data_IF_043980693126
#
_entry.id   IF_043980693126
#
_cell.length_a   1.000
_cell.length_b   1.000
_cell.length_c   1.000
_cell.angle_alpha   90.00
_cell.angle_beta   90.00
_cell.angle_gamma   90.00
#
_symmetry.space_group_name_H-M   'P 1'
#
loop_
_entity.id
_entity.type
_entity.pdbx_description
1 polymer ?
#
# COMPACT_ATOMS: atom_id res chain seq x y z
N UNK A 1 -14.27 -5.76 -28.29
CA UNK A 1 -14.34 -4.36 -27.14
C UNK A 1 -15.46 -4.42 -26.78
N UNK A 2 -16.04 -5.18 -25.56
CA UNK A 2 -17.32 -5.84 -25.84
C UNK A 2 -18.36 -5.01 -24.61
N UNK A 3 -19.69 -4.96 -25.52
CA UNK A 3 -20.80 -4.22 -25.22
C UNK A 3 -21.48 -4.81 -24.02
N UNK A 4 -21.29 -6.50 -23.26
CA UNK A 4 -21.48 -6.12 -22.09
C UNK A 4 -21.38 -5.79 -20.71
N UNK A 5 -19.70 -5.13 -20.53
CA UNK A 5 -19.18 -4.44 -20.51
C UNK A 5 -19.77 -3.33 -19.53
N UNK A 6 -20.23 -3.08 -20.43
CA UNK A 6 -21.14 -1.56 -20.72
C UNK A 6 -22.69 -1.45 -19.90
N UNK A 7 -23.44 -2.60 -20.30
CA UNK A 7 -24.37 -3.18 -19.69
C UNK A 7 -24.09 -3.44 -17.73
N UNK A 8 -23.20 -4.17 -17.65
CA UNK A 8 -22.81 -4.08 -15.92
C UNK A 8 -22.72 -2.97 -15.33
N UNK A 9 -21.43 -1.98 -16.14
CA UNK A 9 -21.47 -0.24 -15.35
C UNK A 9 -22.39 0.50 -15.40
N UNK A 10 -23.44 0.47 -16.34
CA UNK A 10 -24.25 0.66 -16.48
C UNK A 10 -25.46 0.73 -15.13
N UNK A 11 -25.73 -0.69 -15.13
CA UNK A 11 -26.52 -1.05 -14.20
C UNK A 11 -25.45 -0.85 -12.77
N UNK A 12 -24.93 -1.05 -12.19
CA UNK A 12 -23.80 -0.09 -11.21
C UNK A 12 -24.18 1.56 -11.18
N UNK A 13 -23.86 2.01 -11.51
CA UNK A 13 -24.08 3.85 -11.71
C UNK A 13 -25.43 3.61 -11.64
N UNK A 14 -26.81 3.01 -11.93
CA UNK A 14 -28.06 3.49 -11.71
C UNK A 14 -28.30 3.03 -10.04
N UNK A 15 -27.39 1.58 -9.60
CA UNK A 15 -27.37 1.38 -8.37
C UNK A 15 -26.89 2.88 -6.83
N UNK A 16 -25.88 3.27 -7.74
CA UNK A 16 -25.10 4.26 -6.98
C UNK A 16 -26.68 5.17 -6.96
N UNK A 17 -27.04 5.84 -7.92
CA UNK A 17 -27.50 6.79 -8.24
C UNK A 17 -29.02 6.48 -7.45
N UNK A 18 -29.28 5.50 -7.24
CA UNK A 18 -30.74 5.18 -6.55
C UNK A 18 -30.47 4.70 -4.85
N UNK A 19 -28.46 4.83 -4.58
CA UNK A 19 -28.42 5.09 -3.17
C UNK A 19 -28.37 6.80 -2.87
N UNK A 20 -27.66 7.34 -3.85
CA UNK A 20 -27.69 8.91 -3.66
C UNK A 20 -29.29 9.44 -3.50
N UNK A 21 -30.45 9.23 -4.32
CA UNK A 21 -31.20 9.88 -3.69
C UNK A 21 -31.89 9.17 -2.50
N UNK A 22 -31.53 8.40 -1.40
CA UNK A 22 -31.72 7.61 -0.39
C UNK A 22 -31.55 8.76 0.49
N UNK A 23 -30.76 9.73 0.53
CA UNK A 23 -30.16 10.71 1.46
C UNK A 23 -31.87 12.05 1.70
N UNK A 24 -32.48 11.91 0.62
CA UNK A 24 -33.88 12.98 0.77
C UNK A 24 -35.22 11.74 0.64
N UNK A 25 -35.95 11.40 1.62
CA UNK A 25 -37.19 10.68 1.28
C UNK A 25 -37.30 10.24 0.86
N UNK A 26 -36.98 8.14 1.11
CA UNK A 26 -37.69 7.46 0.66
C UNK A 26 -38.97 7.65 0.88
N UNK A 27 -39.66 6.64 0.04
CA UNK A 27 -41.24 6.51 0.46
C UNK A 27 -41.35 5.12 1.63
N UNK A 28 -41.85 5.46 2.42
CA UNK A 28 -41.74 4.41 3.48
C UNK A 28 -42.56 2.44 3.14
N UNK A 29 -43.07 3.05 2.00
CA UNK A 29 -43.68 1.86 1.00
C UNK A 29 -42.74 1.60 0.63
N UNK A 30 -41.53 1.78 -0.66
CA UNK A 30 -40.59 1.31 -0.94
C UNK A 30 -39.47 0.54 0.13
N UNK A 31 -39.27 1.29 1.38
CA UNK A 31 -38.46 0.64 2.11
C UNK A 31 -39.10 -0.54 2.78
N UNK A 32 -40.22 -0.59 2.70
CA UNK A 32 -41.32 -1.70 3.27
C UNK A 32 -41.17 -3.04 1.95
N UNK A 33 -40.99 -2.55 0.95
CA UNK A 33 -41.28 -3.39 -0.51
C UNK A 33 -39.52 -4.27 0.12
N UNK A 34 -38.71 -3.30 0.17
CA UNK A 34 -37.55 -3.70 0.17
C UNK A 34 -36.82 -4.78 1.16
N UNK A 35 -37.86 -4.52 2.60
CA UNK A 35 -37.37 -5.17 3.67
C UNK A 35 -37.83 -6.40 3.70
N UNK A 36 -39.32 -6.30 2.51
CA UNK A 36 -40.14 -7.87 2.62
C UNK A 36 -39.30 -8.62 1.70
N UNK A 37 -39.07 -7.99 0.39
CA UNK A 37 -38.05 -9.06 -0.90
C UNK A 37 -36.43 -9.31 0.43
N UNK A 38 -35.73 -8.45 0.81
CA UNK A 38 -34.81 -9.08 2.03
C UNK A 38 -35.16 -10.52 3.14
N UNK A 39 -36.57 -10.23 3.62
CA UNK A 39 -37.09 -11.03 4.05
C UNK A 39 -37.33 -12.47 3.51
N UNK A 40 -38.01 -12.36 2.28
CA UNK A 40 -38.43 -13.61 1.60
C UNK A 40 -37.21 -14.08 1.05
N UNK A 41 -35.71 -13.36 0.82
CA UNK A 41 -34.13 -13.83 0.55
C UNK A 41 -33.73 -14.94 1.50
N UNK A 42 -34.25 -13.94 2.79
CA UNK A 42 -33.37 -14.77 4.03
C UNK A 42 -34.32 -15.88 4.09
N UNK A 43 -35.58 -16.43 4.10
CA UNK A 43 -36.10 -17.21 4.26
C UNK A 43 -36.05 -18.11 3.20
N UNK A 44 -35.80 -17.36 2.13
CA UNK A 44 -35.11 -18.72 0.59
C UNK A 44 -33.57 -19.29 1.18
N UNK A 45 -32.80 -18.45 1.57
CA UNK A 45 -31.51 -18.62 2.35
C UNK A 45 -31.60 -19.79 3.52
N UNK A 46 -32.53 -19.49 4.24
CA UNK A 46 -32.55 -20.36 5.53
C UNK A 46 -33.15 -21.90 5.51
N UNK A 47 -33.96 -22.33 3.82
CA UNK A 47 -34.86 -23.09 3.73
C UNK A 47 -33.73 -23.92 3.12
N UNK A 48 -32.50 -23.19 2.49
CA UNK A 48 -31.26 -24.34 2.30
C UNK A 48 -30.50 -24.18 3.58
N UNK A 49 -30.29 -25.79 3.82
CA UNK A 49 -29.25 -25.98 4.54
C UNK A 49 -28.15 -25.72 4.47
N UNK A 50 -27.24 -24.85 5.12
CA UNK A 50 -25.68 -24.23 4.97
C UNK A 50 -24.85 -25.30 4.58
N UNK A 51 -25.20 -26.34 5.69
CA UNK A 51 -24.39 -27.57 5.26
C UNK A 51 -24.32 -28.40 3.83
N UNK A 52 -25.46 -28.32 3.68
CA UNK A 52 -26.05 -28.90 2.43
C UNK A 52 -25.31 -28.18 1.02
N UNK A 53 -25.39 -27.11 1.06
CA UNK A 53 -24.80 -26.07 0.38
C UNK A 53 -23.30 -25.98 0.21
N UNK A 54 -22.11 -26.19 1.59
CA UNK A 54 -21.19 -25.90 1.38
C UNK A 54 -20.88 -27.52 0.67
N UNK A 55 -21.48 -28.98 1.31
CA UNK A 55 -20.92 -30.51 0.63
C UNK A 55 -21.24 -30.22 -0.54
N UNK A 56 -22.15 -29.47 -1.15
CA UNK A 56 -22.20 -29.69 -3.20
C UNK A 56 -21.01 -28.23 -3.56
N UNK A 57 -20.25 -27.51 -3.01
CA UNK A 57 -19.59 -26.62 -3.23
C UNK A 57 -18.27 -27.23 -3.47
N UNK A 58 -17.97 -28.49 -2.23
CA UNK A 58 -17.11 -29.37 -2.12
C UNK A 58 -16.89 -30.21 -2.66
N UNK A 59 -18.27 -30.60 -2.88
CA UNK A 59 -18.27 -32.24 -4.56
C UNK A 59 -17.91 -31.21 -5.84
N UNK A 60 -18.72 -30.25 -5.97
CA UNK A 60 -18.63 -29.59 -7.42
C UNK A 60 -17.19 -28.84 -7.80
N UNK A 61 -16.33 -28.38 -6.50
CA UNK A 61 -14.98 -28.28 -6.46
C UNK A 61 -13.88 -29.49 -6.88
N UNK A 62 -14.09 -30.50 -6.42
CA UNK A 62 -13.21 -31.65 -6.56
C UNK A 62 -13.45 -32.38 -7.91
N UNK A 63 -15.24 -32.22 -8.31
CA UNK A 63 -15.39 -32.52 -10.17
C UNK A 63 -14.34 -31.67 -11.11
N UNK A 64 -14.13 -30.19 -10.69
CA UNK A 64 -13.36 -29.22 -11.62
C UNK A 64 -12.04 -29.76 -11.14
N UNK A 65 -11.47 -30.70 -10.38
CA UNK A 65 -9.85 -30.56 -10.02
C UNK A 65 -9.31 -29.66 -9.39
N UNK A 66 -10.18 -29.06 -8.65
CA UNK A 66 -9.64 -27.69 -7.86
C UNK A 66 -8.49 -28.46 -6.71
N UNK A 67 -9.05 -29.37 -6.38
CA UNK A 67 -7.93 -29.91 -5.34
C UNK A 67 -6.86 -30.73 -5.81
N UNK A 68 -6.71 -30.86 -7.03
CA UNK A 68 -5.95 -31.55 -7.82
C UNK A 68 -4.50 -30.94 -7.86
N UNK A 69 -3.33 -30.83 -8.00
CA UNK A 69 -1.95 -30.48 -8.18
C UNK A 69 -1.91 -28.94 -7.17
N UNK A 70 -2.21 -29.19 -5.93
CA UNK A 70 -2.35 -28.50 -4.54
C UNK A 70 -0.80 -28.36 -4.90
N UNK A 71 0.15 -27.19 -3.77
CA UNK A 71 1.38 -26.60 -4.04
C UNK A 71 2.13 -27.81 -2.99
N UNK A 72 1.84 -28.26 -2.27
CA UNK A 72 2.05 -29.05 -1.49
C UNK A 72 1.67 -30.46 -1.31
N UNK A 73 0.99 -30.89 -2.17
CA UNK A 73 0.10 -32.53 -2.49
C UNK A 73 1.09 -33.69 -2.60
N UNK A 74 1.01 -34.09 -1.96
CA UNK A 74 2.44 -35.09 -1.88
C UNK A 74 3.65 -35.02 -1.60
N UNK A 75 3.97 -33.85 -0.98
CA UNK A 75 5.37 -33.24 -0.68
C UNK A 75 5.19 -32.81 1.07
N UNK A 76 6.25 -32.92 2.09
CA UNK A 76 6.16 -32.55 3.24
C UNK A 76 5.81 -31.11 4.18
N UNK A 77 4.93 -31.07 4.99
CA UNK A 77 4.26 -29.71 4.75
C UNK A 77 5.71 -28.73 5.50
N UNK A 78 5.78 -27.75 5.01
CA UNK A 78 7.25 -27.36 6.02
C UNK A 78 6.65 -26.59 7.07
N UNK A 79 7.57 -27.19 7.96
CA UNK A 79 6.90 -26.98 9.90
C UNK A 79 6.68 -27.85 10.21
N UNK A 80 5.80 -29.03 9.51
CA UNK A 80 5.08 -30.26 10.04
C UNK A 80 6.07 -30.76 11.15
N UNK A 81 6.03 -31.07 12.68
CA UNK A 81 6.38 -31.96 13.27
C UNK A 81 7.72 -30.92 13.79
N UNK A 82 7.80 -29.58 13.80
CA UNK A 82 8.73 -28.62 14.72
C UNK A 82 7.95 -28.45 16.22
N UNK A 83 8.75 -27.57 17.30
CA UNK A 83 7.76 -27.48 17.89
C UNK A 83 6.33 -26.30 18.15
N UNK A 84 5.04 -27.43 18.66
CA UNK A 84 3.85 -26.59 18.24
C UNK A 84 3.89 -24.82 18.63
N UNK A 85 3.82 -24.41 17.81
CA UNK A 85 3.73 -22.93 17.42
C UNK A 85 2.02 -22.42 17.64
N UNK A 86 1.40 -21.75 18.10
CA UNK A 86 0.11 -21.38 18.38
C UNK A 86 0.03 -20.11 17.20
N UNK A 87 0.82 -19.60 17.04
CA UNK A 87 1.03 -18.34 15.83
C UNK A 87 1.20 -18.38 15.00
N UNK A 88 1.39 -19.68 14.35
CA UNK A 88 2.12 -20.23 12.86
C UNK A 88 1.10 -20.20 11.76
N UNK A 89 0.40 -19.65 11.81
CA UNK A 89 -1.06 -18.87 10.83
C UNK A 89 -1.00 -17.83 11.19
N UNK A 90 -0.44 -16.93 11.58
CA UNK A 90 -0.22 -15.56 11.87
C UNK A 90 0.87 -15.21 11.09
N UNK A 91 1.96 -16.27 11.44
CA UNK A 91 3.30 -15.90 10.77
C UNK A 91 3.21 -16.12 9.53
N UNK A 92 2.77 -17.01 8.88
CA UNK A 92 2.29 -17.28 7.61
C UNK A 92 1.69 -16.09 6.71
N UNK A 93 0.92 -15.85 7.51
CA UNK A 93 0.07 -14.56 6.68
C UNK A 93 0.91 -13.48 6.46
N UNK A 94 1.49 -13.14 7.78
CA UNK A 94 2.42 -11.79 7.58
C UNK A 94 3.66 -12.29 6.56
N UNK A 95 3.86 -13.21 5.92
CA UNK A 95 5.27 -13.58 5.65
C UNK A 95 4.06 -13.76 4.07
N UNK A 96 3.05 -14.31 3.55
CA UNK A 96 2.11 -14.45 2.38
C UNK A 96 2.05 -13.08 1.87
N UNK A 97 1.36 -12.20 2.62
CA UNK A 97 1.34 -10.75 2.33
C UNK A 97 1.54 -9.48 2.42
N UNK A 98 3.13 -10.21 2.94
CA UNK A 98 4.55 -8.88 3.20
C UNK A 98 4.32 -7.93 4.58
N UNK A 99 3.10 -8.21 5.11
CA UNK A 99 2.64 -7.00 5.96
C UNK A 99 4.08 -6.47 6.97
N UNK A 100 4.16 -5.17 6.63
CA UNK A 100 4.80 -4.18 7.39
C UNK A 100 4.42 -3.49 8.20
N UNK A 101 5.06 -2.78 9.22
CA UNK A 101 4.57 -1.77 10.17
C UNK A 101 3.84 -2.55 11.37
N UNK A 102 4.14 -3.61 11.30
CA UNK A 102 3.41 -5.23 12.70
C UNK A 102 4.20 -5.25 13.80
N UNK A 103 4.75 -4.65 14.95
CA UNK A 103 5.53 -5.16 16.14
C UNK A 103 5.85 -4.20 16.46
N UNK A 104 6.36 -4.28 17.55
CA UNK A 104 6.78 -3.57 18.73
C UNK A 104 7.80 -2.37 18.45
N UNK A 105 7.13 -1.29 18.86
CA UNK A 105 8.20 0.30 18.55
C UNK A 105 9.67 -0.02 18.38
N UNK A 106 10.06 -0.76 19.30
CA UNK A 106 11.55 -0.76 19.31
C UNK A 106 12.26 -1.64 18.08
N UNK A 107 11.42 -2.61 17.39
CA UNK A 107 12.06 -3.16 16.03
C UNK A 107 11.90 -2.75 14.80
N UNK A 108 10.04 -1.49 14.99
CA UNK A 108 9.98 -0.59 13.79
C UNK A 108 11.00 0.73 13.49
N UNK A 109 11.01 1.25 15.05
CA UNK A 109 12.34 2.02 14.49
C UNK A 109 13.28 1.84 14.05
N UNK A 110 14.04 0.64 14.23
CA UNK A 110 15.17 0.27 13.69
C UNK A 110 15.05 -0.06 12.37
N UNK A 111 13.80 -0.75 11.85
CA UNK A 111 13.96 -0.94 10.28
C UNK A 111 13.61 0.56 9.43
N UNK A 112 13.27 1.34 10.22
CA UNK A 112 12.66 3.18 10.04
C UNK A 112 14.29 3.54 9.98
N UNK A 113 15.01 3.71 10.84
CA UNK A 113 15.73 4.07 11.07
C UNK A 113 17.17 3.81 9.70
N UNK A 114 17.22 2.26 9.49
CA UNK A 114 17.83 2.00 7.73
C UNK A 114 17.31 2.55 6.94
N UNK A 115 15.94 2.69 6.97
CA UNK A 115 15.40 3.32 5.59
C UNK A 115 15.47 4.94 5.53
N UNK A 116 15.26 5.65 6.21
CA UNK A 116 15.55 6.49 6.43
C UNK A 116 16.41 7.86 5.53
N UNK A 117 17.57 7.50 5.48
CA UNK A 117 18.47 8.31 4.24
C UNK A 117 17.57 8.22 2.84
N UNK A 118 17.04 6.87 2.88
CA UNK A 118 16.56 6.68 1.39
C UNK A 118 15.41 7.43 1.49
N UNK A 119 14.69 7.43 2.36
CA UNK A 119 13.41 8.23 2.65
C UNK A 119 13.60 10.07 2.61
N UNK A 120 14.70 10.49 2.76
CA UNK A 120 15.12 11.89 2.95
C UNK A 120 15.48 12.16 1.75
N UNK A 121 16.09 11.10 1.30
CA UNK A 121 16.54 11.45 -0.38
C UNK A 121 15.32 12.15 -1.41
N UNK A 122 14.13 11.10 -0.97
CA UNK A 122 13.00 11.59 -2.08
C UNK A 122 12.47 13.06 -1.77
N UNK A 123 12.92 13.84 -0.36
CA UNK A 123 12.04 14.71 0.02
C UNK A 123 12.57 15.89 -0.89
N UNK A 124 11.80 16.93 -1.06
CA UNK A 124 12.81 18.10 -2.18
C UNK A 124 12.87 19.63 -1.08
N UNK A 125 12.25 19.25 0.20
CA UNK A 125 12.49 20.86 0.69
C UNK A 125 13.65 20.42 1.96
N UNK A 126 14.13 21.15 2.14
CA UNK A 126 14.93 21.33 3.61
C UNK A 126 13.55 21.46 5.22
N UNK A 127 12.36 21.77 4.86
CA UNK A 127 11.12 21.42 5.98
C UNK A 127 10.44 20.46 5.47
N UNK A 128 10.70 19.29 4.74
CA UNK A 128 9.95 17.88 5.19
C UNK A 128 11.20 17.41 5.79
N UNK A 129 12.45 17.63 5.10
CA UNK A 129 13.75 16.68 5.83
C UNK A 129 13.30 16.97 7.10
N UNK A 130 13.57 18.45 7.89
CA UNK A 130 13.48 18.53 9.11
C UNK A 130 11.83 18.09 9.81
N UNK A 131 11.04 17.81 9.34
CA UNK A 131 9.48 17.51 10.39
C UNK A 131 9.72 15.88 9.62
N UNK A 132 10.56 15.32 9.26
CA UNK A 132 10.52 13.87 9.25
C UNK A 132 11.54 13.59 10.30
N UNK A 133 12.95 14.30 10.58
CA UNK A 133 13.71 13.98 11.19
C UNK A 133 12.92 14.60 12.67
N UNK A 134 12.50 15.39 12.97
CA UNK A 134 11.80 15.38 14.33
C UNK A 134 10.49 15.04 14.83
N UNK A 135 9.75 13.97 13.55
CA UNK A 135 8.68 13.34 14.09
C UNK A 135 9.34 11.84 14.55
N UNK A 136 10.69 11.92 13.70
CA UNK A 136 11.17 10.23 14.47
C UNK A 136 11.75 10.26 15.25
N UNK A 137 12.54 11.41 15.85
CA UNK A 137 13.18 12.02 17.07
C UNK A 137 12.07 11.55 18.82
N UNK A 138 10.85 12.12 17.85
CA UNK A 138 10.15 12.12 19.23
C UNK A 138 9.18 10.90 19.50
N UNK A 139 9.31 9.93 18.28
CA UNK A 139 8.94 8.79 18.38
C UNK A 139 9.65 7.67 19.23
N UNK A 140 10.85 8.36 18.42
CA UNK A 140 12.37 6.89 19.34
C UNK A 140 12.23 7.56 20.99
N UNK A 141 12.32 8.89 21.43
CA UNK A 141 12.52 9.60 22.96
C UNK A 141 10.85 8.84 23.45
N UNK A 142 9.50 8.76 22.67
CA UNK A 142 8.36 8.72 23.35
C UNK A 142 8.23 6.85 23.56
N UNK A 143 9.01 6.21 22.73
CA UNK A 143 9.53 4.55 22.94
C UNK A 143 9.98 4.22 23.94
N UNK A 144 11.03 5.46 24.34
CA UNK A 144 12.31 5.26 25.37
C UNK A 144 11.48 5.33 26.88
N UNK A 145 10.60 6.31 26.35
CA UNK A 145 9.75 7.22 27.92
C UNK A 145 8.62 5.97 28.09
N UNK A 146 8.03 5.09 27.33
CA UNK A 146 7.41 3.52 27.27
C UNK A 146 7.60 2.79 28.36
N UNK A 147 7.56 2.55 29.75
CA UNK A 147 7.65 2.06 30.78
C UNK A 147 7.53 0.58 30.61
N UNK A 148 6.12 0.16 29.72
CA UNK A 148 5.72 -0.89 29.26
C UNK A 148 5.58 -2.42 29.34
N UNK A 149 7.53 -1.90 29.25
CA UNK A 149 8.27 -3.04 29.00
C UNK A 149 8.74 -3.75 27.54
N UNK A 150 9.04 -4.82 27.14
CA UNK A 150 9.34 -5.17 25.96
C UNK A 150 10.85 -5.01 25.43
N UNK A 151 11.03 -4.99 23.89
CA UNK A 151 12.57 -5.09 23.49
C UNK A 151 13.15 -4.00 23.72
N UNK A 152 14.29 -3.59 24.39
CA UNK A 152 14.83 -2.14 24.53
C UNK A 152 15.09 -1.72 23.13
N UNK A 153 14.96 -0.18 23.25
CA UNK A 153 14.92 0.50 22.17
C UNK A 153 16.63 1.14 22.34
N UNK A 154 17.11 1.04 21.29
CA UNK A 154 18.30 1.13 21.04
C UNK A 154 18.77 2.10 19.70
N UNK A 155 17.86 2.34 19.27
CA UNK A 155 17.43 3.32 18.05
C UNK A 155 18.14 4.87 18.21
N UNK A 156 19.38 5.10 17.54
CA UNK A 156 19.87 7.09 17.99
C UNK A 156 19.37 7.58 17.65
N UNK A 157 18.62 8.83 18.67
CA UNK A 157 18.84 10.19 17.88
C UNK A 157 19.60 10.47 16.58
N UNK A 158 18.51 11.21 15.57
CA UNK A 158 19.51 11.46 14.56
C UNK A 158 19.41 13.47 14.90
N UNK A 159 20.94 13.71 14.48
CA UNK A 159 20.87 15.36 14.30
C UNK A 159 20.12 15.94 13.22
N UNK A 160 19.20 16.58 13.65
CA UNK A 160 18.25 17.62 12.84
C UNK A 160 19.17 18.13 11.92
N UNK A 161 20.39 18.88 12.09
CA UNK A 161 21.27 19.79 11.70
C UNK A 161 22.19 19.41 10.68
N UNK A 162 22.67 18.48 11.20
CA UNK A 162 23.30 17.72 10.93
C UNK A 162 23.32 16.79 9.78
N UNK A 163 22.04 16.07 9.60
CA UNK A 163 21.58 15.16 8.47
C UNK A 163 21.24 16.05 7.38
N UNK A 164 20.44 17.53 8.02
CA UNK A 164 20.07 18.23 6.39
C UNK A 164 21.03 18.62 5.87
N UNK A 165 22.38 18.69 6.19
CA UNK A 165 23.72 19.39 5.75
C UNK A 165 24.03 18.16 4.58
N UNK A 166 24.24 17.11 5.44
CA UNK A 166 24.72 15.67 4.29
C UNK A 166 23.53 15.86 3.50
N UNK A 167 22.23 15.69 3.61
CA UNK A 167 21.05 16.22 2.59
C UNK A 167 21.25 16.95 1.47
N UNK A 168 21.68 18.23 1.83
CA UNK A 168 21.88 18.64 0.64
C UNK A 168 23.19 18.94 -0.07
N UNK A 169 24.46 17.90 0.42
CA UNK A 169 25.12 17.68 0.13
C UNK A 169 25.06 16.87 -0.95
N UNK A 170 23.91 15.86 -0.71
CA UNK A 170 23.90 14.72 -1.60
C UNK A 170 22.88 15.14 -2.82
N UNK A 171 22.21 16.35 -2.82
CA UNK A 171 21.44 16.88 -3.61
C UNK A 171 22.34 17.59 -4.36
N UNK A 172 22.97 18.72 -4.47
CA UNK A 172 24.30 19.31 -4.52
C UNK A 172 25.14 18.18 -5.73
N UNK A 173 25.92 17.10 -5.09
CA UNK A 173 26.49 16.36 -5.86
C UNK A 173 25.51 15.39 -6.88
N UNK A 174 24.15 15.49 -7.03
CA UNK A 174 23.20 14.84 -7.76
C UNK A 174 22.81 15.27 -8.71
N UNK A 175 22.68 17.23 -8.62
CA UNK A 175 22.34 17.97 -9.73
C UNK A 175 23.27 17.57 -10.63
N UNK A 176 22.90 17.93 -11.86
CA UNK A 176 23.95 17.76 -13.41
C UNK A 176 24.42 19.00 -13.23
N UNK A 177 25.62 19.48 -13.96
CA UNK A 177 26.97 20.44 -13.91
C UNK A 177 26.09 21.22 -14.58
N UNK A 178 25.84 22.37 -14.34
CA UNK A 178 25.46 23.27 -14.90
C UNK A 178 25.86 23.45 -16.61
N UNK A 179 25.10 23.31 -17.27
CA UNK A 179 25.40 23.52 -18.82
C UNK A 179 26.40 24.99 -19.01
N UNK A 180 27.48 24.36 -19.06
CA UNK A 180 28.95 25.49 -19.14
C UNK A 180 28.09 26.69 -19.90
N UNK A 181 28.21 28.16 -19.56
CA UNK A 181 27.63 28.78 -20.75
C UNK A 181 28.07 29.08 -21.68
N UNK A 182 27.39 28.83 -22.79
CA UNK A 182 27.59 29.13 -24.32
C UNK A 182 28.46 29.40 -24.51
N UNK A 183 30.07 29.44 -24.84
CA UNK A 183 31.01 30.10 -25.46
C UNK A 183 30.67 30.66 -26.30
N UNK A 184 30.77 32.28 -26.95
CA UNK A 184 29.72 32.40 -27.82
C UNK A 184 30.73 31.50 -28.68
N UNK A 185 30.00 31.11 -29.59
CA UNK A 185 30.71 30.45 -31.08
C UNK A 185 31.44 31.13 -31.67
N UNK A 186 32.88 31.13 -32.12
CA UNK A 186 33.83 31.70 -33.07
C UNK A 186 32.98 32.41 -34.33
N UNK A 187 32.21 33.36 -34.83
CA UNK A 187 31.97 33.60 -36.09
C UNK A 187 32.96 33.12 -37.02
N UNK A 188 32.23 32.01 -37.57
CA UNK A 188 32.98 32.26 -39.10
C UNK A 188 32.92 32.89 -39.95
N UNK A 189 34.25 32.73 -40.39
CA UNK A 189 34.74 34.12 -41.74
C UNK A 189 33.46 34.18 -42.32
N UNK A 190 32.80 33.02 -42.96
CA UNK A 190 31.76 33.03 -44.09
C UNK A 190 30.50 33.95 -43.71
N UNK A 191 30.31 34.02 -42.26
CA UNK A 191 28.81 34.88 -42.22
C UNK A 191 29.53 36.01 -42.04
N UNK A 192 30.33 36.64 -41.99
CA UNK A 192 31.17 37.66 -42.01
C UNK A 192 30.86 38.22 -43.65
N UNK A 193 31.35 37.66 -44.58
CA UNK A 193 31.29 37.82 -45.71
C UNK A 193 29.44 37.58 -46.60
N UNK A 194 28.70 37.36 -46.07
CA UNK A 194 27.37 37.50 -46.51
C UNK A 194 26.58 38.83 -46.08
N UNK A 195 27.05 39.65 -45.01
CA UNK A 195 26.57 40.63 -44.71
C UNK A 195 26.74 42.22 -45.15
N UNK A 196 27.49 41.59 -46.03
CA UNK A 196 28.32 42.83 -46.66
C UNK A 196 28.09 42.91 -48.10
N UNK A 197 27.17 43.01 -48.55
CA UNK A 197 26.82 43.49 -49.87
C UNK A 197 24.84 44.21 -50.05
N UNK A 198 25.01 45.42 -49.93
CA UNK A 198 23.39 46.07 -50.11
C UNK A 198 23.23 47.17 -49.72
#
# INVERSE_FOLDING_TARGET
MNAENNVFRRRLERGAELRAVRSWGGNAEEDAELEAADAEEREKRRKVDDAARVEYLIRDAMNQGKFDNLKYAGKPIPGLGEHYDPDWWVKGLIQRERLSGIGPPAILLRIEDSELDAKLDQQYTDKQVRDILEDFNKRVIEARRQLQGGPPVITRLRDVDAELEKWRERRSAAAPPEPEPEQPGKRTWWQRIWNGSG
#
